data_IF_208595704266
#
_entry.id   IF_208595704266
#
_cell.length_a   1.000
_cell.length_b   1.000
_cell.length_c   1.000
_cell.angle_alpha   90.00
_cell.angle_beta   90.00
_cell.angle_gamma   90.00
#
_symmetry.space_group_name_H-M   'P 1'
#
loop_
_entity.id
_entity.type
_entity.pdbx_description
1 polymer ?
#
# COMPACT_ATOMS: atom_id res chain seq x y z
N UNK A 1 -4.82 25.95 5.57
CA UNK A 1 -4.40 25.63 4.53
C UNK A 1 -2.60 24.84 4.56
N UNK A 2 -2.47 24.35 4.24
CA UNK A 2 -1.80 23.01 3.86
C UNK A 2 -1.55 22.03 4.02
N UNK A 3 -2.39 20.73 3.77
CA UNK A 3 -1.93 19.35 3.63
C UNK A 3 -1.42 19.37 2.29
N UNK A 4 0.08 19.12 2.34
CA UNK A 4 0.72 19.14 1.00
C UNK A 4 2.37 18.58 1.75
N UNK A 5 2.76 17.36 2.06
CA UNK A 5 3.43 16.82 2.75
C UNK A 5 3.69 15.02 2.63
N UNK A 6 3.00 14.47 1.44
CA UNK A 6 3.29 13.11 1.15
C UNK A 6 3.11 12.83 -0.14
N UNK A 7 3.82 13.36 -0.85
CA UNK A 7 3.68 13.08 -2.47
C UNK A 7 4.74 13.08 -3.37
N UNK A 8 5.88 12.63 -2.90
CA UNK A 8 7.48 12.79 -3.22
C UNK A 8 7.89 11.94 -2.32
N UNK A 9 7.91 10.75 -2.57
CA UNK A 9 9.08 10.21 -2.93
C UNK A 9 8.77 8.78 -3.37
N UNK A 10 7.32 8.62 -4.02
CA UNK A 10 6.60 7.19 -4.68
C UNK A 10 7.80 6.57 -6.14
N UNK A 11 8.45 6.11 -5.89
CA UNK A 11 9.77 6.04 -6.98
C UNK A 11 8.27 4.38 -7.72
N UNK A 12 8.05 5.09 -8.80
CA UNK A 12 7.43 4.35 -9.57
C UNK A 12 7.75 3.49 -10.34
N UNK A 13 8.82 2.57 -10.02
CA UNK A 13 9.17 2.04 -10.26
C UNK A 13 8.56 0.58 -10.63
N UNK A 14 8.05 0.40 -11.30
CA UNK A 14 7.42 -1.52 -11.68
C UNK A 14 8.01 -1.97 -11.26
N UNK A 15 8.02 -2.75 -10.15
CA UNK A 15 9.06 -4.08 -10.00
C UNK A 15 8.48 -5.25 -10.71
N UNK A 16 9.35 -6.36 -11.44
CA UNK A 16 8.68 -7.38 -11.89
C UNK A 16 7.77 -8.00 -10.88
N UNK A 17 8.55 -7.82 -10.03
CA UNK A 17 7.74 -8.15 -8.70
C UNK A 17 5.92 -8.12 -8.19
N UNK A 18 5.79 -7.24 -9.22
CA UNK A 18 4.37 -6.66 -8.21
C UNK A 18 3.82 -7.73 -10.15
N UNK A 19 4.24 -7.69 -11.30
CA UNK A 19 3.62 -7.90 -12.00
C UNK A 19 3.19 -9.36 -11.93
N UNK A 20 3.94 -9.92 -10.83
CA UNK A 20 3.41 -11.67 -10.26
C UNK A 20 2.86 -11.84 -9.24
N UNK A 21 2.37 -10.62 -8.64
CA UNK A 21 1.19 -10.71 -7.74
C UNK A 21 2.57 -10.48 -6.56
N UNK A 22 3.65 -10.07 -6.10
CA UNK A 22 4.22 -10.22 -4.82
C UNK A 22 4.37 -8.75 -4.42
N UNK A 23 3.55 -8.35 -3.96
CA UNK A 23 3.45 -7.08 -3.52
C UNK A 23 4.32 -6.49 -2.20
N UNK A 24 5.27 -5.80 -1.97
CA UNK A 24 6.12 -5.32 -0.63
C UNK A 24 5.54 -4.25 0.22
N UNK A 25 4.84 -4.00 1.35
CA UNK A 25 4.09 -2.57 1.65
C UNK A 25 5.59 -1.56 1.90
N UNK A 26 4.83 -0.75 1.94
CA UNK A 26 5.69 1.01 1.86
C UNK A 26 5.28 1.39 3.37
N UNK A 27 6.15 0.71 4.54
CA UNK A 27 6.46 1.02 5.58
C UNK A 27 5.62 2.05 6.53
N UNK A 28 5.94 3.35 5.40
CA UNK A 28 5.61 4.52 6.07
C UNK A 28 4.21 4.79 5.44
N UNK A 29 3.64 4.45 4.94
CA UNK A 29 1.75 4.49 4.82
C UNK A 29 1.18 3.18 5.06
N UNK A 30 1.72 2.37 6.06
CA UNK A 30 0.77 1.34 7.06
C UNK A 30 -0.10 1.83 7.99
N UNK A 31 -1.35 2.14 7.94
CA UNK A 31 -2.71 2.67 8.71
C UNK A 31 -3.40 1.35 9.20
N UNK A 32 -3.81 1.32 9.93
CA UNK A 32 -4.58 0.62 10.82
C UNK A 32 -6.06 0.62 10.31
N UNK A 33 -6.78 -0.42 9.83
CA UNK A 33 -8.42 -1.05 9.37
C UNK A 33 -8.99 -1.81 10.03
N UNK A 34 -9.64 -1.13 11.43
CA UNK A 34 -10.47 -2.45 11.91
C UNK A 34 -9.02 -3.03 12.72
N UNK A 35 -9.43 -4.37 12.98
CA UNK A 35 -8.39 -5.32 13.76
C UNK A 35 -7.32 -5.41 12.71
N UNK A 36 -7.20 -5.05 11.54
CA UNK A 36 -6.28 -5.47 10.26
C UNK A 36 -5.13 -4.51 9.97
N UNK A 37 -4.36 -4.23 9.67
CA UNK A 37 -3.63 -3.21 8.84
C UNK A 37 -3.39 -3.01 7.50
N UNK A 38 -3.49 -1.74 6.68
CA UNK A 38 -3.21 -1.75 5.31
C UNK A 38 -2.35 -0.81 5.17
N UNK A 39 -1.75 -0.88 3.72
CA UNK A 39 -0.49 -0.08 3.25
C UNK A 39 -0.20 0.24 1.63
N UNK A 40 0.03 0.88 0.91
CA UNK A 40 0.27 0.62 -0.38
C UNK A 40 1.64 -0.05 -0.65
N UNK A 41 1.39 -0.63 -1.41
CA UNK A 41 2.59 -1.64 -2.30
C UNK A 41 3.78 -0.21 -2.40
N UNK A 42 5.07 -0.61 -2.61
CA UNK A 42 5.97 0.17 -2.45
C UNK A 42 6.57 0.48 -4.24
N UNK A 43 6.19 -0.32 -4.89
CA UNK A 43 6.26 -0.26 -6.53
C UNK A 43 5.01 0.04 -7.39
N UNK A 44 3.99 -0.58 -7.06
CA UNK A 44 2.84 -0.30 -7.95
C UNK A 44 2.10 0.34 -7.30
N UNK A 45 2.17 0.71 -6.04
CA UNK A 45 1.28 1.52 -5.34
C UNK A 45 -0.35 0.67 -5.03
N UNK A 46 -0.14 -0.30 -5.74
CA UNK A 46 -1.62 -1.52 -5.28
C UNK A 46 -1.66 -1.14 -3.57
N UNK A 47 -3.17 -0.96 -3.29
CA UNK A 47 -3.58 -1.09 -1.95
C UNK A 47 -3.32 -2.46 -1.46
N UNK A 48 -2.60 -2.95 -0.12
CA UNK A 48 -2.45 -4.15 0.39
C UNK A 48 -3.31 -4.45 1.71
N UNK A 49 -3.65 -5.09 2.44
CA UNK A 49 -3.61 -5.15 3.55
C UNK A 49 -3.17 -6.87 4.53
N UNK A 50 -3.73 -6.18 5.79
CA UNK A 50 -3.23 -7.84 6.16
C UNK A 50 -4.23 -7.85 7.24
N UNK A 51 -4.33 -9.27 7.39
CA UNK A 51 -5.46 -9.73 8.34
C UNK A 51 -4.66 -10.05 9.87
N UNK A 52 -4.83 -10.46 11.02
CA UNK A 52 -4.23 -11.19 11.80
C UNK A 52 -3.73 -12.04 11.80
N UNK A 53 -3.79 -12.78 10.18
CA UNK A 53 -3.36 -13.93 10.38
C UNK A 53 -1.42 -13.55 9.46
N UNK A 54 -1.17 -12.58 9.36
CA UNK A 54 -0.02 -12.31 9.43
C UNK A 54 0.15 -11.83 7.77
N UNK A 55 -0.23 -12.12 6.72
CA UNK A 55 0.32 -11.94 5.70
C UNK A 55 -0.65 -10.80 4.73
N UNK A 56 0.31 -10.13 4.04
CA UNK A 56 0.04 -8.93 3.40
C UNK A 56 -0.41 -9.49 1.85
N UNK A 57 -1.58 -8.86 1.68
CA UNK A 57 -2.44 -9.10 0.57
C UNK A 57 -2.62 -7.71 -0.51
N UNK A 58 -3.37 -8.25 -1.67
CA UNK A 58 -3.25 -6.93 -2.66
C UNK A 58 -5.25 -6.48 -1.80
N UNK A 59 -5.85 -5.29 -1.67
CA UNK A 59 -6.90 -4.97 -1.15
C UNK A 59 -7.58 -4.58 -2.30
N UNK A 60 -8.88 -4.33 -2.18
CA UNK A 60 -9.63 -3.09 -2.88
C UNK A 60 -9.35 -1.84 -3.33
N UNK A 61 -9.44 -1.49 -4.15
CA UNK A 61 -9.11 0.27 -4.46
C UNK A 61 -10.04 0.98 -3.25
N UNK A 62 -9.01 2.23 -3.16
CA UNK A 62 -9.33 3.28 -2.26
C UNK A 62 -10.38 3.91 -2.97
N UNK A 63 -11.62 3.59 -2.72
CA UNK A 63 -12.76 4.82 -3.00
C UNK A 63 -12.58 6.12 -3.22
N UNK A 64 -12.47 6.97 -3.69
CA UNK A 64 -12.42 8.39 -3.85
C UNK A 64 -13.57 8.90 -3.84
N UNK A 65 -13.89 9.40 -2.27
CA UNK A 65 -15.29 9.85 -2.13
C UNK A 65 -15.17 11.74 -2.86
#
# INVERSE_FOLDING_TARGET
MLLRAAREDYDRSMTWRCTLGLHQPYLTSVTRKGTGLRALCEGCATPLERSESGRWSPAAPLASR
#
